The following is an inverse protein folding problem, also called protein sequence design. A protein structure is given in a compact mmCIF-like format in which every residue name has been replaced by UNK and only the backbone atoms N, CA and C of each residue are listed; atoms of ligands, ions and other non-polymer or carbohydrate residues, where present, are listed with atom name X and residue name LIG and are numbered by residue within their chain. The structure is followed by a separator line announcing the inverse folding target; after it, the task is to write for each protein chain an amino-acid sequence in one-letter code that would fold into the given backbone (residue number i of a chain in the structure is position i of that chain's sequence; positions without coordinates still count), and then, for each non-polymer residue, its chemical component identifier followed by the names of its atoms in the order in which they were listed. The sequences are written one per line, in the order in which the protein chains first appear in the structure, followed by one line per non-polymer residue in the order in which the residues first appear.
data_IF_736007926456
#
_entry.id   IF_736007926456
#
_cell.length_a   1.000
_cell.length_b   1.000
_cell.length_c   1.000
_cell.angle_alpha   90.00
_cell.angle_beta   90.00
_cell.angle_gamma   90.00
#
_symmetry.space_group_name_H-M   'P 1'
#
loop_
_entity.id
_entity.type
_entity.pdbx_description
1 polymer ?
#
# COMPACT_ATOMS: atom_id res chain seq x y z
N UNK A 1 -14.85 -5.47 -24.36
CA UNK A 1 -14.42 -6.33 -22.98
C UNK A 1 -13.42 -5.65 -22.23
N UNK A 2 -12.66 -4.81 -23.01
CA UNK A 2 -11.34 -4.30 -21.96
C UNK A 2 -11.90 -2.96 -20.84
N UNK A 3 -13.11 -2.30 -21.41
CA UNK A 3 -13.73 -0.64 -21.34
C UNK A 3 -14.64 -0.94 -19.87
N UNK A 4 -15.20 -2.35 -20.09
CA UNK A 4 -15.71 -2.20 -18.70
C UNK A 4 -14.86 -2.78 -17.16
N UNK A 5 -14.37 -3.55 -17.53
CA UNK A 5 -13.46 -3.95 -16.36
C UNK A 5 -12.67 -2.57 -15.76
N UNK A 6 -11.96 -1.49 -16.31
CA UNK A 6 -11.36 -0.49 -16.16
C UNK A 6 -12.68 0.90 -15.37
N UNK A 7 -13.63 0.47 -15.84
CA UNK A 7 -14.67 1.27 -14.99
C UNK A 7 -14.88 0.53 -13.68
N UNK A 8 -14.99 -0.86 -13.74
CA UNK A 8 -15.35 -1.27 -11.75
C UNK A 8 -14.31 -1.06 -11.15
N UNK A 9 -12.83 -1.18 -11.57
CA UNK A 9 -11.93 0.03 -10.62
C UNK A 9 -11.87 0.88 -10.65
N UNK A 10 -12.36 1.74 -11.45
CA UNK A 10 -12.38 2.82 -10.94
C UNK A 10 -13.69 3.39 -9.87
N UNK A 11 -14.61 2.36 -10.30
CA UNK A 11 -15.99 2.67 -9.11
C UNK A 11 -15.76 2.11 -7.70
N UNK A 12 -14.22 0.69 -7.73
CA UNK A 12 -14.22 0.31 -6.44
C UNK A 12 -13.38 1.28 -5.61
N UNK A 13 -12.04 1.82 -6.40
CA UNK A 13 -11.32 2.97 -5.58
C UNK A 13 -12.27 4.08 -5.39
N UNK A 14 -12.77 4.42 -6.20
CA UNK A 14 -14.02 5.98 -5.62
C UNK A 14 -14.69 5.45 -4.25
N UNK A 15 -15.44 4.05 -4.18
CA UNK A 15 -15.93 3.60 -3.36
C UNK A 15 -15.59 3.34 -2.09
N UNK A 16 -14.45 2.51 -2.10
CA UNK A 16 -13.00 2.51 -1.00
C UNK A 16 -13.11 3.95 -0.21
N UNK A 17 -12.86 5.14 -1.59
CA UNK A 17 -12.49 6.58 -0.80
C UNK A 17 -13.46 7.33 0.05
N UNK A 18 -14.55 6.83 -0.31
CA UNK A 18 -15.75 7.05 0.34
C UNK A 18 -16.54 6.89 1.80
N UNK A 19 -16.29 5.35 1.65
CA UNK A 19 -16.56 4.82 2.71
C UNK A 19 -15.35 4.86 3.91
N UNK A 20 -14.19 5.50 3.29
CA UNK A 20 -12.57 5.21 4.36
C UNK A 20 -12.75 6.67 4.80
N UNK A 21 -13.58 7.89 4.27
CA UNK A 21 -13.36 9.43 4.40
C UNK A 21 -14.57 9.15 5.92
N UNK A 22 -15.45 8.12 5.91
CA UNK A 22 -16.03 8.42 7.25
C UNK A 22 -15.56 8.54 8.32
N UNK A 23 -14.32 7.72 9.00
CA UNK A 23 -14.21 7.71 10.43
C UNK A 23 -13.35 8.85 10.16
N UNK A 24 -13.01 9.73 9.30
CA UNK A 24 -12.30 11.19 9.38
C UNK A 24 -13.79 12.11 9.78
N UNK A 25 -14.96 11.76 9.09
CA UNK A 25 -15.83 12.50 9.25
C UNK A 25 -16.37 12.81 10.39
N UNK A 26 -16.54 11.69 11.25
CA UNK A 26 -17.02 11.11 12.19
C UNK A 26 -16.44 11.26 13.68
N UNK A 27 -15.36 11.89 13.33
CA UNK A 27 -13.81 12.10 14.08
C UNK A 27 -14.17 13.40 14.61
N UNK A 28 -13.45 13.74 16.04
CA UNK A 28 -13.53 14.92 16.35
C UNK A 28 -12.18 16.40 16.04
N UNK A 29 -11.70 15.51 15.03
CA UNK A 29 -11.01 16.65 13.44
C UNK A 29 -12.41 17.87 13.36
N UNK A 30 -13.61 17.71 13.27
CA UNK A 30 -14.40 18.58 12.26
C UNK A 30 -13.84 18.87 11.77
N UNK A 31 -13.16 18.00 10.30
CA UNK A 31 -13.14 18.15 8.90
C UNK A 31 -14.38 18.14 7.81
N UNK A 32 -14.63 18.73 6.98
CA UNK A 32 -15.18 18.91 6.09
C UNK A 32 -15.51 16.90 5.32
N UNK A 33 -16.99 16.89 4.78
CA UNK A 33 -16.73 15.83 3.64
C UNK A 33 -15.80 15.64 2.77
N UNK A 34 -15.51 16.87 2.15
CA UNK A 34 -14.38 17.02 0.78
C UNK A 34 -12.92 16.80 1.41
N UNK A 35 -12.67 17.28 2.87
CA UNK A 35 -11.71 17.07 3.42
C UNK A 35 -11.14 15.22 3.71
N UNK A 36 -11.89 15.37 4.85
CA UNK A 36 -12.15 14.15 4.54
C UNK A 36 -11.88 12.57 3.58
N UNK A 37 -12.82 12.92 2.56
CA UNK A 37 -12.61 12.41 0.97
C UNK A 37 -11.14 12.51 0.55
N UNK A 38 -10.61 13.53 0.19
CA UNK A 38 -9.05 13.90 0.03
C UNK A 38 -8.38 13.22 0.79
N UNK A 39 -8.43 13.16 2.13
CA UNK A 39 -7.06 12.65 2.91
C UNK A 39 -7.37 11.06 2.39
N UNK A 40 -9.29 10.15 3.03
CA UNK A 40 -9.10 9.14 2.34
C UNK A 40 -8.15 8.33 0.85
N UNK A 41 -8.77 9.45 -0.06
CA UNK A 41 -8.16 9.33 -1.10
C UNK A 41 -7.23 9.20 -1.41
N UNK A 42 -6.02 10.27 -0.87
CA UNK A 42 -4.35 10.21 -0.01
C UNK A 42 -4.12 9.14 0.12
N UNK A 43 -4.46 8.55 0.88
CA UNK A 43 -4.05 7.50 1.86
C UNK A 43 -4.12 6.14 1.02
N UNK A 44 -5.48 5.85 0.33
CA UNK A 44 -5.55 4.07 -0.23
C UNK A 44 -5.15 4.62 -1.44
N UNK A 45 -4.31 5.55 -2.37
CA UNK A 45 -3.95 5.89 -3.51
C UNK A 45 -2.48 5.80 -3.19
N UNK A 46 -2.03 5.53 -1.76
CA UNK A 46 -0.45 5.96 -1.21
C UNK A 46 0.47 7.30 -2.07
N UNK A 47 -0.37 8.18 -1.83
CA UNK A 47 0.10 9.75 -2.35
C UNK A 47 0.54 10.46 -1.66
N UNK A 48 -0.02 10.22 -0.01
CA UNK A 48 0.81 10.35 1.27
C UNK A 48 0.93 12.07 1.25
N UNK A 49 -0.12 12.88 0.69
CA UNK A 49 -0.17 14.00 0.62
C UNK A 49 -2.06 14.33 1.67
N UNK A 50 -1.94 14.98 2.71
CA UNK A 50 -2.58 15.13 3.49
C UNK A 50 -2.54 16.64 3.90
N UNK A 51 -4.31 17.07 4.22
CA UNK A 51 -4.82 18.36 4.76
C UNK A 51 -4.25 18.64 6.33
N UNK A 52 -4.13 17.66 7.40
CA UNK A 52 -3.79 17.79 8.87
C UNK A 52 -2.91 18.68 9.08
N UNK A 53 -3.13 19.67 9.83
CA UNK A 53 -2.02 20.63 9.74
C UNK A 53 -1.28 19.90 11.10
N UNK A 54 -2.06 19.34 12.43
CA UNK A 54 -1.48 18.80 13.52
C UNK A 54 -1.52 17.90 13.81
N UNK A 55 -0.79 16.42 13.62
CA UNK A 55 -0.97 15.44 13.61
C UNK A 55 -0.27 14.78 15.10
N UNK A 56 1.10 15.59 15.55
CA UNK A 56 0.79 15.44 17.07
C UNK A 56 -0.46 15.37 18.02
N UNK A 57 -1.24 16.36 17.87
CA UNK A 57 -2.49 16.32 18.08
C UNK A 57 -3.45 15.33 17.94
N UNK A 58 -3.25 14.60 16.97
CA UNK A 58 -4.12 13.75 15.92
C UNK A 58 -4.92 12.39 16.94
N UNK A 59 -6.15 11.99 17.21
CA UNK A 59 -6.22 10.72 17.67
C UNK A 59 -5.55 9.84 16.78
N UNK A 60 -4.47 8.92 17.92
CA UNK A 60 -4.22 7.51 17.47
C UNK A 60 -5.17 6.68 16.45
N UNK A 61 -6.50 6.71 16.99
CA UNK A 61 -7.33 5.75 15.97
C UNK A 61 -7.23 6.41 14.40
N UNK A 62 -7.00 8.06 14.08
CA UNK A 62 -7.36 8.25 13.59
C UNK A 62 -5.65 8.14 12.39
N UNK A 63 -4.64 8.24 13.35
CA UNK A 63 -3.28 8.19 12.88
C UNK A 63 -3.24 6.79 12.03
N UNK A 64 -3.51 5.72 12.92
CA UNK A 64 -3.87 4.10 12.49
C UNK A 64 -4.36 3.88 11.23
N UNK A 65 -5.69 4.80 11.27
CA UNK A 65 -6.78 4.22 9.88
C UNK A 65 -6.01 4.85 8.63
N UNK A 66 -5.54 5.88 8.67
CA UNK A 66 -4.69 6.55 7.66
C UNK A 66 -3.58 5.37 7.40
N UNK A 67 -3.27 4.95 8.27
CA UNK A 67 -1.76 4.02 7.80
C UNK A 67 -2.35 2.79 7.24
N UNK A 68 -3.34 2.58 7.85
CA UNK A 68 -4.07 1.57 7.64
C UNK A 68 -4.45 1.62 5.87
N UNK A 69 -5.58 2.36 5.49
CA UNK A 69 -5.53 3.14 3.97
C UNK A 69 -4.31 2.85 3.06
N UNK A 70 -2.94 3.52 3.74
CA UNK A 70 -1.94 3.28 2.84
C UNK A 70 -1.58 1.89 2.43
N UNK A 71 -1.65 1.48 4.11
CA UNK A 71 -1.09 -0.37 3.93
C UNK A 71 -2.22 -0.83 2.80
N UNK A 72 -3.22 -0.66 2.85
CA UNK A 72 -4.31 -1.81 2.07
C UNK A 72 -4.35 -1.33 0.77
N UNK A 73 -4.07 0.04 0.41
CA UNK A 73 -3.90 0.50 -1.30
C UNK A 73 -2.78 0.55 -1.49
N UNK A 74 -1.51 0.42 -1.15
CA UNK A 74 -0.58 -0.84 -1.67
C UNK A 74 -0.50 -2.17 -2.08
N UNK A 75 -1.07 -2.47 -1.71
CA UNK A 75 -1.29 -4.35 -1.70
C UNK A 75 -2.76 -4.35 -2.86
N UNK A 76 -3.66 -3.19 -2.67
CA UNK A 76 -4.76 -3.05 -3.59
C UNK A 76 -4.09 -3.04 -5.43
N UNK A 77 -2.81 -2.17 -5.32
CA UNK A 77 -2.14 -1.57 -6.37
C UNK A 77 -1.59 -2.68 -6.78
N UNK A 78 -1.14 -3.59 -6.26
CA UNK A 78 0.27 -4.49 -6.41
C UNK A 78 -0.68 -5.32 -7.06
N UNK A 79 -2.17 -5.98 -5.79
CA UNK A 79 -2.86 -7.16 -6.80
C UNK A 79 -3.47 -7.00 -8.15
N UNK A 80 -4.03 -5.61 -8.25
CA UNK A 80 -4.63 -4.85 -9.29
C UNK A 80 -3.64 -4.85 -10.61
N UNK A 81 -2.45 -4.76 -10.16
CA UNK A 81 -1.72 -4.84 -11.59
C UNK A 81 -1.48 -6.12 -11.86
N UNK A 82 -1.01 -6.84 -10.97
CA UNK A 82 -0.95 -8.05 -11.65
C UNK A 82 -2.11 -8.87 -12.34
N UNK A 83 -3.25 -8.62 -11.66
CA UNK A 83 -4.52 -9.02 -12.63
C UNK A 83 -4.90 -9.02 -13.68
N UNK A 84 -4.68 -7.32 -13.78
CA UNK A 84 -5.13 -6.40 -15.35
C UNK A 84 -4.16 -6.48 -16.35
N UNK A 85 -2.83 -6.63 -16.17
CA UNK A 85 -1.49 -6.97 -16.81
C UNK A 85 -1.79 -8.12 -18.12
N UNK A 86 -2.23 -9.18 -17.74
CA UNK A 86 -2.47 -10.29 -18.52
C UNK A 86 -4.08 -10.11 -19.20
N UNK A 87 -5.05 -9.57 -18.95
CA UNK A 87 -6.04 -8.83 -19.93
C UNK A 87 -5.80 -7.61 -20.66
N UNK A 88 -4.78 -6.71 -20.47
CA UNK A 88 -4.49 -5.29 -21.36
C UNK A 88 -3.47 -5.79 -21.90
N UNK A 89 -2.91 -7.36 -22.55
CA UNK A 89 -2.17 -7.28 -23.35
C UNK A 89 -0.79 -6.40 -23.31
N UNK A 90 -0.35 -5.76 -22.45
CA UNK A 90 1.21 -4.81 -22.21
C UNK A 90 1.55 -5.45 -22.01
N UNK A 91 3.00 -5.17 -23.32
CA UNK A 91 4.19 -5.34 -23.10
C UNK A 91 5.29 -7.05 -22.31
N UNK A 92 5.77 -7.59 -23.13
CA UNK A 92 6.67 -8.14 -22.78
C UNK A 92 6.01 -9.94 -22.57
N UNK A 93 4.93 -9.52 -22.08
CA UNK A 93 4.41 -11.15 -21.27
C UNK A 93 3.93 -12.44 -22.51
N UNK A 94 3.77 -11.54 -23.47
CA UNK A 94 3.15 -12.10 -24.92
C UNK A 94 4.44 -13.17 -25.17
N UNK A 95 5.65 -12.96 -24.43
CA UNK A 95 6.45 -14.33 -24.19
C UNK A 95 6.34 -15.18 -23.77
N UNK A 96 5.55 -15.03 -22.41
CA UNK A 96 5.24 -16.41 -21.12
C UNK A 96 3.88 -16.50 -22.10
N UNK A 97 3.15 -15.93 -22.61
CA UNK A 97 1.73 -16.56 -23.33
C UNK A 97 1.68 -17.76 -24.47
N UNK A 98 2.80 -17.43 -25.36
CA UNK A 98 3.14 -18.49 -26.34
C UNK A 98 4.13 -19.31 -25.37
N UNK A 99 4.25 -19.28 -25.16
CA UNK A 99 5.29 -20.92 -24.60
C UNK A 99 4.57 -21.68 -24.20
N UNK A 100 3.37 -21.22 -23.59
CA UNK A 100 1.99 -21.88 -23.01
C UNK A 100 0.85 -22.39 -23.45
N UNK A 101 0.42 -23.03 -24.34
CA UNK A 101 -0.68 -23.49 -25.15
C UNK A 101 -1.40 -24.10 -24.02
N UNK A 102 -2.01 -23.38 -22.89
CA UNK A 102 -2.78 -23.99 -22.21
C UNK A 102 -4.09 -23.18 -21.69
N UNK A 103 -5.22 -23.63 -21.99
CA UNK A 103 -6.16 -23.05 -21.80
C UNK A 103 -6.62 -22.10 -20.88
N UNK A 104 -7.69 -21.19 -21.55
CA UNK A 104 -7.97 -20.05 -20.19
C UNK A 104 -8.70 -20.36 -19.22
N UNK A 105 -8.60 -21.63 -18.55
CA UNK A 105 -9.15 -21.87 -17.21
C UNK A 105 -8.14 -22.11 -16.34
N UNK A 106 -7.14 -22.57 -16.61
CA UNK A 106 -5.62 -22.07 -15.91
C UNK A 106 -4.59 -20.89 -15.54
N UNK A 107 -5.67 -20.18 -15.72
CA UNK A 107 -4.66 -18.54 -15.24
C UNK A 107 -5.33 -18.25 -14.31
N UNK A 108 -6.76 -18.29 -13.57
CA UNK A 108 -7.00 -17.77 -12.61
C UNK A 108 -6.74 -18.43 -11.58
N UNK A 109 -6.61 -19.69 -11.45
CA UNK A 109 -5.83 -20.52 -10.48
C UNK A 109 -4.92 -19.82 -10.04
N UNK A 110 -3.92 -19.66 -10.72
CA UNK A 110 -2.35 -19.14 -11.20
C UNK A 110 -2.76 -17.68 -10.50
N UNK A 111 -3.33 -16.85 -10.60
CA UNK A 111 -3.67 -15.54 -10.15
C UNK A 111 -3.68 -15.21 -8.52
N UNK A 112 -4.50 -16.26 -8.38
CA UNK A 112 -5.00 -16.19 -6.30
C UNK A 112 -3.75 -16.84 -5.90
N UNK A 113 -2.74 -17.38 -6.48
CA UNK A 113 -1.90 -17.93 -5.87
C UNK A 113 -0.70 -17.07 -5.88
N UNK A 114 -0.45 -16.46 -6.96
CA UNK A 114 0.68 -15.54 -6.92
C UNK A 114 -0.09 -14.08 -6.02
N UNK A 115 -1.13 -13.54 -5.91
CA UNK A 115 -1.91 -12.45 -4.73
C UNK A 115 -1.56 -13.02 -3.14
N UNK A 116 -2.28 -14.62 -3.12
CA UNK A 116 -1.59 -14.56 -1.89
C UNK A 116 0.01 -14.76 -1.31
N UNK A 117 0.34 -14.89 -2.28
CA UNK A 117 2.20 -15.12 -1.86
C UNK A 117 2.60 -13.52 -1.69
N UNK A 118 2.03 -12.75 -2.59
CA UNK A 118 2.65 -11.09 -2.77
C UNK A 118 2.10 -10.81 -0.72
N UNK A 119 0.37 -11.12 -0.94
CA UNK A 119 0.17 -10.51 0.41
C UNK A 119 0.83 -11.17 1.60
N UNK A 120 1.28 -12.13 1.91
CA UNK A 120 2.29 -13.24 2.59
C UNK A 120 3.43 -12.39 2.61
N UNK A 121 4.25 -11.45 1.88
CA UNK A 121 5.55 -11.21 1.64
C UNK A 121 5.51 -10.31 1.95
N UNK A 122 4.43 -9.28 1.84
CA UNK A 122 4.17 -7.67 2.03
C UNK A 122 3.93 -7.70 3.63
N UNK A 123 3.30 -8.45 4.14
CA UNK A 123 2.82 -8.28 5.35
C UNK A 123 3.99 -8.96 6.34
N UNK A 124 4.98 -9.68 6.07
CA UNK A 124 6.04 -10.20 6.75
C UNK A 124 7.20 -8.67 6.21
N UNK A 125 7.53 -8.22 5.57
CA UNK A 125 8.32 -6.93 5.22
C UNK A 125 7.65 -5.82 6.40
N UNK A 126 6.50 -5.87 6.70
CA UNK A 126 5.62 -4.73 7.38
C UNK A 126 6.03 -4.86 8.67
N UNK A 127 5.87 -6.42 9.28
CA UNK A 127 6.62 -6.89 10.59
C UNK A 127 7.65 -6.81 10.83
N UNK A 128 8.94 -7.16 9.95
CA UNK A 128 10.06 -6.69 9.77
C UNK A 128 10.82 -5.40 10.09
N UNK A 129 9.91 -4.53 9.22
CA UNK A 129 10.35 -3.13 9.56
C UNK A 129 9.65 -2.74 10.69
N UNK A 130 8.32 -3.13 10.94
CA UNK A 130 8.19 -3.04 12.46
C UNK A 130 9.27 -2.96 13.54
N UNK A 131 9.69 -4.07 13.35
CA UNK A 131 10.53 -4.66 14.56
C UNK A 131 11.54 -3.95 14.13
N UNK A 132 12.44 -3.16 13.18
CA UNK A 132 13.79 -2.59 12.62
C UNK A 132 13.52 -1.19 13.51
N UNK A 133 12.37 -0.47 13.10
CA UNK A 133 11.50 0.90 13.87
C UNK A 133 11.61 0.90 15.73
N UNK A 134 11.17 -0.16 15.92
CA UNK A 134 11.00 -0.42 17.63
C UNK A 134 12.58 -0.85 18.32
N UNK A 135 13.20 -1.33 17.54
CA UNK A 135 14.84 -1.61 18.19
C UNK A 135 15.55 -0.36 18.05
N UNK A 136 15.23 0.35 16.92
CA UNK A 136 15.84 1.84 16.55
C UNK A 136 15.61 3.02 17.67
N UNK A 137 14.22 2.42 18.54
CA UNK A 137 13.87 3.87 19.08
C UNK A 137 12.34 3.77 19.37
N UNK A 138 11.68 3.57 18.12
CA UNK A 138 10.40 4.28 17.95
C UNK A 138 9.36 3.98 19.14
N UNK A 139 7.87 4.15 19.86
CA UNK A 139 7.11 3.81 20.52
C UNK A 139 6.53 2.50 19.19
N UNK A 140 6.12 1.28 20.16
CA UNK A 140 5.16 0.58 19.75
C UNK A 140 4.21 0.90 18.37
N UNK A 141 3.50 1.89 19.20
CA UNK A 141 2.28 2.24 17.89
C UNK A 141 2.92 3.22 16.43
N UNK A 142 4.07 4.31 17.11
CA UNK A 142 4.64 4.58 15.79
C UNK A 142 5.32 3.70 14.84
N UNK A 143 6.30 2.13 15.72
CA UNK A 143 6.96 1.69 14.48
C UNK A 143 5.89 1.04 13.83
N UNK A 144 4.59 0.17 14.29
CA UNK A 144 3.45 -0.78 13.27
C UNK A 144 2.91 0.57 12.50
N UNK A 145 2.39 1.83 12.67
CA UNK A 145 1.98 2.76 11.88
C UNK A 145 2.94 2.99 10.46
N UNK A 146 4.17 3.52 11.19
CA UNK A 146 5.34 4.26 9.88
C UNK A 146 5.79 2.64 9.28
N UNK A 147 5.48 1.50 9.73
CA UNK A 147 6.33 0.49 8.92
C UNK A 147 5.18 0.22 7.56
N UNK A 148 3.73 0.31 7.74
CA UNK A 148 2.82 0.46 7.14
C UNK A 148 2.95 1.45 6.01
N UNK A 149 3.26 2.52 6.52
CA UNK A 149 3.12 3.42 5.22
C UNK A 149 4.42 3.66 4.28
N UNK A 150 5.72 2.96 5.19
CA UNK A 150 7.00 2.94 4.26
C UNK A 150 6.94 1.74 3.21
N UNK A 151 6.28 0.46 4.02
CA UNK A 151 6.26 -0.46 2.88
C UNK A 151 5.09 -0.10 1.49
N UNK A 152 4.51 0.51 2.45
CA UNK A 152 3.60 0.67 1.08
C UNK A 152 3.83 2.09 0.27
N UNK A 153 5.23 3.18 0.63
CA UNK A 153 5.68 3.50 -0.11
C UNK A 153 4.73 5.02 0.30
N UNK A 154 3.83 5.10 1.24
CA UNK A 154 2.84 6.01 1.01
C UNK A 154 3.47 7.19 1.57
N UNK A 155 4.38 7.31 2.65
CA UNK A 155 4.64 8.55 3.46
C UNK A 155 4.12 9.66 4.26
N UNK A 156 2.70 8.54 4.49
CA UNK A 156 1.99 9.14 5.69
C UNK A 156 2.29 9.21 7.32
N UNK A 157 2.61 10.09 8.21
CA UNK A 157 3.41 9.78 9.47
C UNK A 157 2.23 10.28 10.43
N UNK A 158 3.01 10.23 11.76
CA UNK A 158 2.60 10.63 12.73
C UNK A 158 2.44 11.58 13.50
N UNK A 159 3.46 12.58 12.74
CA UNK A 159 4.11 13.54 13.16
C UNK A 159 4.37 14.60 11.82
N UNK A 160 4.10 15.80 12.56
CA UNK A 160 4.57 16.96 11.47
C UNK A 160 5.68 17.22 10.89
N UNK A 161 6.78 16.65 11.32
CA UNK A 161 8.07 16.49 10.97
C UNK A 161 8.56 15.03 10.46
N UNK A 162 7.71 14.31 10.14
CA UNK A 162 7.77 13.11 9.90
C UNK A 162 8.48 12.08 9.82
N UNK A 163 9.41 11.53 9.17
CA UNK A 163 10.44 10.25 9.89
C UNK A 163 11.27 11.26 10.99
N UNK A 164 11.55 12.48 10.03
CA UNK A 164 12.38 13.71 10.81
C UNK A 164 12.56 13.66 12.21
N UNK A 165 11.34 13.48 12.91
CA UNK A 165 10.83 13.64 14.32
C UNK A 165 11.41 12.72 15.07
N UNK A 166 12.05 11.35 14.96
CA UNK A 166 12.71 10.39 15.44
C UNK A 166 14.33 11.23 15.71
N UNK A 167 14.65 11.72 15.03
CA UNK A 167 16.32 12.77 14.82
C UNK A 167 17.70 11.04 14.99
N UNK A 168 16.94 10.14 14.16
CA UNK A 168 18.09 9.05 14.01
C UNK A 168 18.31 8.39 12.77
N UNK A 169 19.41 8.87 12.59
CA UNK A 169 19.93 7.99 11.14
C UNK A 169 19.35 6.62 10.99
N UNK A 170 19.56 5.77 11.99
CA UNK A 170 19.29 4.35 11.82
C UNK A 170 17.19 4.31 11.48
N UNK A 171 17.03 4.59 12.16
CA UNK A 171 15.20 5.13 11.54
C UNK A 171 15.55 5.45 9.95
N UNK A 172 15.96 6.69 9.79
CA UNK A 172 15.79 6.82 8.32
C UNK A 172 16.55 5.88 7.46
N UNK A 173 17.71 5.30 7.83
CA UNK A 173 18.33 4.24 7.10
C UNK A 173 17.24 3.15 6.64
N UNK A 174 16.47 2.77 7.48
CA UNK A 174 15.60 1.69 7.70
C UNK A 174 14.16 1.74 6.71
N UNK A 175 14.44 3.36 7.02
CA UNK A 175 12.77 3.66 6.09
C UNK A 175 13.58 3.65 4.29
N UNK A 176 14.48 3.77 4.37
CA UNK A 176 15.51 3.99 3.06
C UNK A 176 15.21 2.60 2.31
N UNK A 177 15.99 1.79 3.32
CA UNK A 177 15.83 0.39 3.09
C UNK A 177 14.64 -0.73 2.60
N UNK A 178 13.30 -0.09 3.81
CA UNK A 178 11.99 -0.87 3.00
C UNK A 178 11.59 0.06 2.28
N UNK A 179 11.54 1.54 1.75
CA UNK A 179 10.92 2.09 1.04
C UNK A 179 11.61 1.26 -0.06
N UNK A 180 12.78 1.07 -0.93
CA UNK A 180 13.65 0.23 -1.72
C UNK A 180 13.21 -0.98 -1.92
N UNK A 181 12.82 -2.06 -1.22
CA UNK A 181 12.51 -3.57 -0.99
C UNK A 181 10.83 -3.22 -1.56
N UNK A 182 9.79 -1.84 -0.69
CA UNK A 182 8.28 -2.44 -1.15
C UNK A 182 8.43 -1.91 -2.26
N UNK A 183 9.15 -1.15 -2.91
CA UNK A 183 8.73 -0.91 -4.79
C UNK A 183 9.84 -1.59 -5.42
N UNK A 184 10.63 -2.77 -5.50
CA UNK A 184 10.79 -3.89 -6.20
C UNK A 184 9.67 -4.16 -6.34
N UNK A 185 9.40 -4.82 -7.30
CA UNK A 185 8.24 -6.00 -7.97
C UNK A 185 9.01 -6.97 -7.33
N UNK A 186 8.59 -8.15 -6.57
CA UNK A 186 8.45 -9.04 -5.74
C UNK A 186 8.68 -10.55 -6.40
N UNK A 187 7.74 -9.76 -7.67
CA UNK A 187 7.43 -11.27 -8.89
C UNK A 187 8.53 -11.26 -9.43
N UNK A 188 9.81 -10.71 -10.24
CA UNK A 188 10.48 -10.74 -10.65
C UNK A 188 12.05 -11.41 -10.73
N UNK A 189 11.86 -11.60 -9.18
CA UNK A 189 13.09 -12.21 -8.23
C UNK A 189 12.71 -13.87 -8.00
N UNK A 190 11.29 -14.42 -7.86
CA UNK A 190 11.08 -15.34 -7.66
C UNK A 190 10.98 -16.05 -9.02
N UNK A 191 10.37 -15.52 -9.80
CA UNK A 191 10.64 -16.52 -11.31
C UNK A 191 12.11 -17.18 -11.82
N UNK A 192 12.86 -16.14 -11.51
CA UNK A 192 14.15 -16.72 -12.22
C UNK A 192 15.19 -17.83 -11.23
N UNK A 193 14.75 -17.75 -9.98
CA UNK A 193 15.13 -18.76 -9.09
C UNK A 193 14.99 -20.60 -9.03
N UNK A 194 13.82 -20.55 -10.62
CA UNK A 194 13.49 -21.98 -10.46
C UNK A 194 13.72 -22.29 -11.97
N UNK A 195 14.48 -21.59 -13.05
CA UNK A 195 15.58 -22.07 -13.75
C UNK A 195 16.79 -22.44 -13.77
#
# INVERSE_FOLDING_TARGET
RSRGLGDVYKRQWLSIAIFGSLPFVFSDLSLSFTNAFFESMSGITTTGSTILTNLNETPRAILLWRAMLQWLGGIGIIVMAITLMPIMNIGGMQLFVISNTHTPEKILPKSKEISIRLIVIYSSLTLVCAFFYKIFGMSFFDSIVHSMTTIATGGFSNYNESIGFFDSGFIELTAIVFIILGSVPVSYTHLRAHE
#
